data_IF_586518128234
#
_entry.id   IF_586518128234
#
_cell.length_a   1.000
_cell.length_b   1.000
_cell.length_c   1.000
_cell.angle_alpha   90.00
_cell.angle_beta   90.00
_cell.angle_gamma   90.00
#
_symmetry.space_group_name_H-M   'P 1'
#
loop_
_entity.id
_entity.type
_entity.pdbx_description
1 polymer ?
#
# COMPACT_ATOMS: atom_id res chain seq x y z
N UNK A 1 20.39 -18.52 -71.91
CA UNK A 1 19.40 -17.27 -71.11
C UNK A 1 19.25 -17.66 -69.60
N UNK A 2 19.52 -16.84 -68.59
CA UNK A 2 19.65 -16.94 -67.70
C UNK A 2 17.89 -16.07 -67.14
N UNK A 3 17.52 -17.91 -65.93
CA UNK A 3 16.46 -17.65 -65.40
C UNK A 3 16.93 -17.93 -63.94
N UNK A 4 16.68 -16.60 -63.19
CA UNK A 4 17.27 -16.83 -61.69
C UNK A 4 15.57 -16.77 -61.27
N UNK A 5 15.40 -17.93 -60.16
CA UNK A 5 14.34 -17.86 -59.20
C UNK A 5 14.84 -17.89 -57.57
N UNK A 6 14.32 -16.61 -57.18
CA UNK A 6 14.50 -16.33 -56.13
C UNK A 6 13.69 -16.72 -54.95
N UNK A 7 14.45 -17.04 -54.27
CA UNK A 7 13.58 -18.27 -53.16
C UNK A 7 13.58 -17.03 -52.01
N UNK A 8 11.81 -16.89 -51.53
CA UNK A 8 11.53 -16.22 -50.53
C UNK A 8 12.17 -16.71 -48.95
N UNK A 9 12.67 -15.55 -48.32
CA UNK A 9 13.44 -15.81 -46.83
C UNK A 9 12.03 -15.42 -46.03
N UNK A 10 11.81 -16.58 -45.22
CA UNK A 10 10.67 -16.44 -44.74
C UNK A 10 10.85 -17.21 -43.58
N UNK A 11 10.61 -17.20 -41.80
CA UNK A 11 10.70 -16.12 -41.01
C UNK A 11 11.34 -16.36 -39.79
N UNK A 12 11.48 -15.21 -38.85
CA UNK A 12 11.76 -15.29 -37.40
C UNK A 12 11.02 -13.93 -36.89
N UNK A 13 10.40 -13.96 -36.93
CA UNK A 13 9.95 -12.65 -35.94
C UNK A 13 10.46 -12.65 -34.56
N UNK A 14 11.36 -12.30 -34.05
CA UNK A 14 11.45 -12.59 -32.49
C UNK A 14 10.59 -11.66 -31.86
N UNK A 15 9.33 -11.97 -31.44
CA UNK A 15 8.62 -11.19 -30.71
C UNK A 15 9.29 -11.18 -29.44
N UNK A 16 9.66 -9.25 -29.67
CA UNK A 16 10.75 -8.78 -28.47
C UNK A 16 9.06 -9.07 -26.89
N UNK A 17 9.18 -9.81 -25.95
CA UNK A 17 9.06 -9.74 -24.84
C UNK A 17 8.87 -7.88 -24.18
N UNK A 18 7.51 -7.09 -24.64
CA UNK A 18 7.39 -6.31 -23.76
C UNK A 18 7.43 -6.32 -22.47
N UNK A 19 9.07 -5.95 -22.31
CA UNK A 19 9.24 -5.92 -20.76
C UNK A 19 8.51 -4.67 -19.99
N UNK A 20 6.81 -4.84 -19.67
CA UNK A 20 6.84 -3.63 -18.88
C UNK A 20 7.76 -3.01 -17.80
N UNK A 21 7.78 -1.61 -17.87
CA UNK A 21 8.30 -1.22 -16.67
C UNK A 21 8.00 -1.36 -15.68
N UNK A 22 8.54 -2.17 -14.57
CA UNK A 22 7.89 -2.27 -13.10
C UNK A 22 9.06 -1.38 -12.21
N UNK A 23 8.28 -0.51 -11.81
CA UNK A 23 8.90 1.03 -11.52
C UNK A 23 9.15 -0.10 -9.90
N UNK A 24 10.18 -0.61 -9.84
CA UNK A 24 10.76 -1.01 -8.65
C UNK A 24 11.12 0.16 -8.01
N UNK A 25 10.31 0.54 -6.20
CA UNK A 25 10.73 1.35 -5.39
C UNK A 25 12.70 1.48 -5.96
N UNK A 26 12.85 2.48 -6.28
CA UNK A 26 14.40 2.82 -5.99
C UNK A 26 14.92 3.48 -4.38
N UNK A 27 14.91 2.88 -3.83
CA UNK A 27 16.06 3.06 -2.76
C UNK A 27 17.08 4.12 -2.71
N UNK A 28 17.56 5.34 -2.57
CA UNK A 28 18.92 5.85 -2.63
C UNK A 28 19.02 6.31 -0.98
N UNK A 29 20.16 5.97 -0.44
CA UNK A 29 20.76 6.58 0.57
C UNK A 29 22.12 7.62 0.49
N UNK A 30 21.76 8.85 0.51
CA UNK A 30 22.88 9.46 0.19
C UNK A 30 23.18 10.84 1.20
N UNK A 31 24.01 10.88 2.78
CA UNK A 31 24.37 12.16 3.32
C UNK A 31 22.33 11.53 4.39
N UNK A 32 22.65 10.53 4.72
CA UNK A 32 21.77 10.06 5.83
C UNK A 32 19.98 10.51 5.35
N UNK A 33 19.96 10.45 4.47
CA UNK A 33 18.66 10.74 3.60
C UNK A 33 18.33 9.38 2.75
N UNK A 34 16.87 9.05 3.07
CA UNK A 34 16.57 8.14 2.27
C UNK A 34 15.04 8.58 1.46
N UNK A 35 15.47 8.32 0.56
CA UNK A 35 14.31 8.67 -0.50
C UNK A 35 13.82 6.92 -0.91
N UNK A 36 12.61 6.98 -0.76
CA UNK A 36 11.53 6.10 -2.01
C UNK A 36 10.62 6.75 -3.21
N UNK A 37 10.78 6.35 -4.41
CA UNK A 37 9.57 7.00 -5.18
C UNK A 37 8.71 6.03 -5.50
N UNK A 38 7.59 6.43 -5.79
CA UNK A 38 6.91 5.60 -6.59
C UNK A 38 5.64 6.09 -7.11
N UNK A 39 5.43 5.81 -8.26
CA UNK A 39 4.32 6.53 -9.10
C UNK A 39 4.27 7.43 -9.28
N UNK A 40 5.30 8.56 -8.97
CA UNK A 40 5.83 10.26 -9.45
C UNK A 40 5.13 10.53 -7.50
N UNK A 41 5.18 9.61 -6.68
CA UNK A 41 5.35 10.54 -5.38
C UNK A 41 6.65 9.87 -4.71
N UNK A 42 7.21 10.96 -3.86
CA UNK A 42 8.44 10.79 -2.68
C UNK A 42 8.43 10.79 -1.51
N UNK A 43 8.74 9.61 -0.99
CA UNK A 43 8.90 9.84 0.69
C UNK A 43 10.57 10.23 0.96
N UNK A 44 10.38 10.67 1.64
CA UNK A 44 11.94 11.90 2.13
C UNK A 44 11.67 11.29 3.39
N UNK A 45 13.03 10.48 4.61
CA UNK A 45 13.28 10.77 5.24
C UNK A 45 14.74 11.61 5.86
N UNK A 46 14.10 12.73 6.47
CA UNK A 46 15.00 13.31 7.63
C UNK A 46 15.24 12.93 8.52
N UNK A 47 16.43 12.04 9.26
CA UNK A 47 16.13 11.39 10.88
C UNK A 47 15.37 10.64 10.62
N UNK A 48 14.54 10.72 12.02
CA UNK A 48 13.31 10.16 12.09
C UNK A 48 11.76 9.97 11.57
N UNK A 49 11.62 11.47 10.97
CA UNK A 49 10.69 11.93 10.09
C UNK A 49 10.47 11.37 8.87
N UNK A 50 9.33 11.27 8.22
CA UNK A 50 9.38 11.10 6.74
C UNK A 50 8.09 12.24 6.23
N UNK A 51 8.65 12.81 4.81
CA UNK A 51 7.81 13.62 4.38
C UNK A 51 7.40 12.97 3.50
N UNK A 52 6.49 13.05 2.95
CA UNK A 52 5.80 12.25 1.53
C UNK A 52 4.92 13.80 0.66
N UNK A 53 5.34 13.64 -0.73
CA UNK A 53 4.88 14.78 -1.59
C UNK A 53 4.73 13.94 -2.90
N UNK A 54 4.07 15.10 -3.44
CA UNK A 54 3.73 14.87 -5.12
C UNK A 54 4.01 15.66 -6.04
N UNK A 55 3.89 15.73 -7.08
CA UNK A 55 4.55 16.77 -7.85
C UNK A 55 3.81 18.10 -8.38
N UNK A 56 3.18 18.50 -7.10
CA UNK A 56 2.71 19.28 -6.86
C UNK A 56 2.86 20.24 -5.28
N UNK A 57 4.05 19.55 -4.59
CA UNK A 57 4.49 19.59 -3.25
C UNK A 57 4.49 19.01 -2.32
N UNK A 58 4.20 19.22 -0.60
CA UNK A 58 4.64 18.14 0.01
C UNK A 58 2.99 18.11 0.30
N UNK A 59 2.86 16.68 0.94
CA UNK A 59 1.66 16.12 1.25
C UNK A 59 1.42 15.73 2.37
N UNK A 60 1.69 15.25 3.35
CA UNK A 60 2.13 15.34 4.75
C UNK A 60 3.57 15.09 5.20
N UNK A 61 3.60 14.55 6.48
CA UNK A 61 4.45 14.60 7.14
C UNK A 61 4.88 13.75 8.87
N UNK A 62 5.12 12.89 9.11
CA UNK A 62 5.15 11.89 10.19
C UNK A 62 5.40 12.85 11.34
N UNK A 63 4.56 12.81 12.57
CA UNK A 63 4.82 13.93 13.88
C UNK A 63 4.50 12.87 15.25
N UNK A 64 5.64 13.70 15.63
CA UNK A 64 5.06 12.68 17.07
C UNK A 64 5.81 11.57 17.38
N UNK A 65 6.02 10.87 18.54
CA UNK A 65 6.99 9.80 19.30
C UNK A 65 6.41 8.46 18.32
N UNK A 66 4.98 8.64 18.32
CA UNK A 66 4.31 7.40 17.40
C UNK A 66 4.66 7.18 16.59
N UNK A 67 5.08 8.16 15.36
CA UNK A 67 4.87 8.28 14.17
C UNK A 67 6.71 8.10 13.43
N UNK A 68 7.10 8.33 14.59
CA UNK A 68 8.53 8.53 14.06
C UNK A 68 9.61 7.38 14.25
N UNK A 69 10.46 7.36 12.95
CA UNK A 69 10.91 6.14 13.00
C UNK A 69 11.60 5.81 11.38
N UNK A 70 12.36 4.47 10.99
CA UNK A 70 12.71 3.75 9.68
C UNK A 70 11.94 3.90 8.70
N UNK A 71 11.61 4.72 7.35
CA UNK A 71 10.89 4.80 6.53
C UNK A 71 10.91 3.03 5.95
N UNK A 72 10.10 2.36 6.27
CA UNK A 72 10.91 1.14 4.97
C UNK A 72 10.06 1.14 3.61
N UNK A 73 9.11 1.59 3.29
CA UNK A 73 8.52 1.77 2.04
C UNK A 73 7.75 2.77 1.83
N UNK A 74 7.47 2.71 0.42
CA UNK A 74 6.53 3.84 0.04
C UNK A 74 5.32 2.61 -1.25
N UNK A 75 4.52 2.61 -0.96
CA UNK A 75 3.33 2.07 -1.92
C UNK A 75 1.98 2.78 -2.42
N UNK A 76 1.78 2.72 -3.54
CA UNK A 76 -0.04 3.42 -3.86
C UNK A 76 -0.80 2.64 -4.29
N UNK A 77 -1.82 2.70 -3.78
CA UNK A 77 -3.36 1.97 -4.09
C UNK A 77 -3.67 3.38 -4.98
N UNK A 78 -4.56 2.93 -5.97
CA UNK A 78 -5.41 3.11 -6.73
C UNK A 78 -4.44 3.76 -8.40
N UNK A 79 -3.41 3.19 -7.99
CA UNK A 79 -2.22 3.18 -9.45
C UNK A 79 -2.80 3.38 -10.45
N UNK A 80 -2.63 4.84 -11.14
CA UNK A 80 -3.26 5.39 -12.73
C UNK A 80 -4.91 5.69 -12.41
N UNK A 81 -5.42 5.86 -11.52
CA UNK A 81 -6.59 6.62 -10.80
C UNK A 81 -6.38 7.83 -10.27
N UNK A 82 -7.76 8.81 -10.84
CA UNK A 82 -7.54 9.62 -10.66
C UNK A 82 -7.49 10.40 -8.88
N UNK A 83 -7.62 8.90 -8.18
CA UNK A 83 -7.84 9.23 -6.70
C UNK A 83 -6.56 8.31 -6.09
N UNK A 84 -5.65 8.26 -6.79
CA UNK A 84 -4.26 7.77 -6.24
C UNK A 84 -4.08 7.89 -4.34
N UNK A 85 -3.58 7.30 -3.84
CA UNK A 85 -3.13 7.25 -2.31
C UNK A 85 -1.74 6.86 -2.03
N UNK A 86 -0.93 7.57 -1.98
CA UNK A 86 0.62 6.89 -1.46
C UNK A 86 0.58 6.80 -0.15
N UNK A 87 0.72 5.81 0.31
CA UNK A 87 0.79 4.89 1.83
C UNK A 87 3.05 5.15 2.10
N UNK A 88 3.33 5.44 3.04
CA UNK A 88 4.31 4.79 4.11
C UNK A 88 4.10 4.16 5.07
N UNK A 89 5.10 2.88 5.18
CA UNK A 89 5.40 2.30 5.73
C UNK A 89 6.59 2.24 6.84
N UNK A 90 6.50 2.64 8.13
CA UNK A 90 7.42 3.10 9.17
C UNK A 90 7.82 1.97 10.44
N UNK A 91 8.63 2.13 10.46
CA UNK A 91 9.38 1.12 11.56
C UNK A 91 9.50 1.86 12.85
N UNK A 92 9.14 1.60 13.58
CA UNK A 92 8.85 2.42 15.06
C UNK A 92 9.76 2.04 16.01
N UNK A 93 10.57 2.79 16.88
CA UNK A 93 11.33 1.94 17.99
C UNK A 93 10.76 1.39 18.49
N UNK A 94 11.36 0.27 18.90
CA UNK A 94 10.81 -0.77 19.82
C UNK A 94 9.38 -1.46 19.41
N UNK A 95 8.79 -1.15 18.04
CA UNK A 95 7.43 -2.11 18.21
C UNK A 95 7.84 -3.01 17.17
N UNK A 96 6.61 -3.88 17.45
CA UNK A 96 6.88 -5.34 16.90
C UNK A 96 6.28 -5.92 15.57
N UNK A 97 5.57 -4.20 15.05
CA UNK A 97 4.96 -4.28 13.66
C UNK A 97 5.20 -2.65 13.40
N UNK A 98 5.24 -2.39 12.07
CA UNK A 98 5.13 -1.56 11.22
C UNK A 98 4.01 -0.83 10.92
N UNK A 99 4.09 0.61 11.06
CA UNK A 99 2.95 1.26 11.25
C UNK A 99 2.71 1.46 9.34
N UNK A 100 1.87 2.03 9.07
CA UNK A 100 1.45 2.33 7.62
C UNK A 100 0.31 3.67 7.95
N UNK A 101 1.38 4.88 7.37
CA UNK A 101 0.22 5.99 7.05
C UNK A 101 0.16 6.34 5.73
N UNK A 102 -0.63 7.66 5.45
CA UNK A 102 -1.48 8.24 4.49
C UNK A 102 -1.63 9.75 4.98
N UNK A 103 -1.91 10.67 4.26
CA UNK A 103 -2.69 11.93 4.28
C UNK A 103 -4.05 11.39 4.96
N UNK A 104 -4.26 12.53 5.73
CA UNK A 104 -6.08 13.01 6.10
C UNK A 104 -6.43 12.88 4.86
N UNK A 105 -7.81 11.94 4.62
CA UNK A 105 -8.68 12.06 3.11
C UNK A 105 -9.84 13.17 3.64
N UNK A 106 -9.90 14.00 2.50
CA UNK A 106 -10.43 15.08 3.07
C UNK A 106 -12.25 15.00 3.34
N UNK A 107 -12.45 13.76 3.60
CA UNK A 107 -13.85 13.17 4.25
C UNK A 107 -13.73 13.51 5.70
N UNK A 108 -12.84 13.77 6.06
CA UNK A 108 -12.12 13.70 7.65
C UNK A 108 -12.33 15.83 7.61
N UNK A 109 -12.39 16.35 6.86
CA UNK A 109 -12.30 17.99 7.00
C UNK A 109 -13.64 18.28 7.07
N UNK A 110 -13.98 18.09 7.66
CA UNK A 110 -15.68 18.67 7.92
C UNK A 110 -15.85 20.00 8.77
N UNK A 111 -14.15 20.48 9.23
CA UNK A 111 -14.03 21.54 10.15
C UNK A 111 -14.00 20.96 11.50
N UNK A 112 -14.17 20.09 11.77
CA UNK A 112 -13.90 19.93 13.23
C UNK A 112 -12.39 19.08 14.24
N UNK A 113 -11.58 18.82 12.78
CA UNK A 113 -10.24 18.42 13.27
C UNK A 113 -9.38 19.77 13.04
N UNK A 114 -8.49 19.79 13.45
CA UNK A 114 -7.73 20.92 13.55
C UNK A 114 -6.89 20.87 12.30
N UNK A 115 -6.52 22.10 11.65
CA UNK A 115 -5.73 21.93 10.49
C UNK A 115 -4.60 21.82 10.12
N UNK A 116 -4.38 20.34 10.41
CA UNK A 116 -3.16 19.99 10.47
C UNK A 116 -2.92 19.00 9.08
N UNK A 117 -3.47 19.30 8.24
CA UNK A 117 -3.62 18.92 6.72
C UNK A 117 -1.75 18.34 6.64
N UNK A 118 -0.88 18.58 6.92
CA UNK A 118 -0.23 17.81 6.79
C UNK A 118 1.00 17.10 7.64
N UNK A 119 0.05 16.39 8.44
CA UNK A 119 0.32 15.49 9.83
C UNK A 119 -0.21 13.96 9.21
N UNK A 120 0.41 13.03 8.80
CA UNK A 120 0.56 11.58 8.39
C UNK A 120 -1.11 11.69 9.58
N UNK A 121 -1.65 10.34 8.68
CA UNK A 121 -2.80 9.90 9.98
C UNK A 121 -2.48 8.23 9.74
N UNK A 122 -2.68 7.48 10.17
CA UNK A 122 -2.68 6.36 11.28
C UNK A 122 -3.54 5.67 10.30
N UNK A 123 -2.92 5.01 9.21
CA UNK A 123 -3.61 3.92 8.80
C UNK A 123 -4.00 2.63 8.87
N UNK A 124 -3.07 2.20 9.55
CA UNK A 124 -3.22 0.70 10.19
C UNK A 124 -1.28 0.03 10.33
N UNK A 125 -1.27 -1.01 10.03
CA UNK A 125 -0.13 -1.95 10.88
C UNK A 125 0.05 -3.35 9.67
N UNK A 126 1.45 -3.61 9.81
CA UNK A 126 1.41 -4.70 9.14
C UNK A 126 2.36 -5.66 10.29
N UNK A 127 2.43 -6.64 10.14
CA UNK A 127 2.83 -7.38 11.20
C UNK A 127 4.03 -7.98 10.95
N UNK A 128 5.12 -8.63 11.37
CA UNK A 128 6.72 -8.84 10.86
C UNK A 128 6.31 -10.77 10.69
N UNK A 129 4.59 -11.31 11.92
CA UNK A 129 4.23 -12.70 11.74
C UNK A 129 2.93 -12.61 11.46
N UNK A 130 3.03 -13.67 11.01
CA UNK A 130 1.48 -14.48 10.93
C UNK A 130 0.71 -13.98 11.71
N UNK A 131 -0.72 -13.59 11.84
CA UNK A 131 -1.72 -13.18 12.53
C UNK A 131 -3.26 -13.96 12.23
N UNK A 132 -3.98 -14.43 12.97
CA UNK A 132 -4.98 -15.04 12.66
C UNK A 132 -6.11 -14.32 13.19
N UNK A 133 -5.93 -12.66 13.33
CA UNK A 133 -7.14 -11.74 13.39
C UNK A 133 -6.23 -10.52 13.91
N UNK A 134 -6.92 -9.14 13.08
CA UNK A 134 -6.34 -8.24 13.19
C UNK A 134 -7.19 -7.20 13.31
N UNK A 135 -7.97 -6.04 14.04
CA UNK A 135 -8.75 -5.37 14.24
C UNK A 135 -8.40 -3.86 14.07
N UNK A 136 -9.20 -3.20 12.94
CA UNK A 136 -8.59 -1.84 12.76
C UNK A 136 -8.62 -1.01 13.82
N UNK A 137 -8.01 0.46 13.61
CA UNK A 137 -8.15 1.28 14.77
C UNK A 137 -9.06 1.73 14.99
N UNK A 138 -10.69 2.04 14.42
CA UNK A 138 -11.98 2.27 14.88
C UNK A 138 -12.72 0.80 15.23
N UNK A 139 -11.96 -0.46 14.99
CA UNK A 139 -12.88 -1.80 15.31
C UNK A 139 -13.62 -1.61 14.14
N UNK A 140 -14.55 -0.83 13.36
CA UNK A 140 -15.43 -1.32 12.32
C UNK A 140 -14.97 -2.17 11.35
N UNK A 141 -13.70 -2.09 11.28
CA UNK A 141 -13.32 -3.46 10.42
C UNK A 141 -12.27 -4.45 11.20
N UNK A 142 -12.13 -5.78 10.88
CA UNK A 142 -11.44 -6.80 11.36
C UNK A 142 -10.91 -8.04 9.84
N UNK A 143 -9.53 -7.99 9.75
CA UNK A 143 -9.37 -9.16 8.66
C UNK A 143 -9.32 -10.08 9.88
N UNK A 144 -9.74 -11.37 9.55
CA UNK A 144 -9.36 -13.02 10.24
C UNK A 144 -8.90 -13.72 9.14
N UNK A 145 -8.11 -14.39 9.67
CA UNK A 145 -7.15 -15.88 8.89
C UNK A 145 -7.95 -17.10 8.82
N UNK A 146 -8.70 -17.86 7.84
CA UNK A 146 -9.31 -19.18 7.86
C UNK A 146 -8.63 -19.94 6.95
N UNK A 147 -8.17 -21.15 7.46
CA UNK A 147 -7.29 -21.95 6.32
C UNK A 147 -5.92 -20.71 5.61
N UNK A 148 -5.92 -21.41 4.18
CA UNK A 148 -5.17 -20.70 3.38
C UNK A 148 -5.94 -19.45 3.13
N UNK A 149 -6.85 -18.67 3.46
CA UNK A 149 -7.66 -17.44 2.77
C UNK A 149 -7.98 -16.33 4.07
N UNK A 150 -7.85 -15.04 3.80
CA UNK A 150 -8.23 -13.82 4.73
C UNK A 150 -9.68 -13.33 4.40
N UNK A 151 -10.31 -13.54 5.46
CA UNK A 151 -11.52 -12.86 5.02
C UNK A 151 -11.46 -11.47 5.66
N UNK A 152 -11.96 -9.94 5.34
CA UNK A 152 -12.01 -8.74 5.67
C UNK A 152 -13.77 -8.79 6.02
N UNK A 153 -13.88 -7.85 6.96
CA UNK A 153 -15.25 -7.79 7.46
C UNK A 153 -15.17 -6.63 7.99
N UNK A 154 -16.78 -5.94 7.63
CA UNK A 154 -17.38 -4.75 7.70
C UNK A 154 -18.11 -4.86 8.88
N UNK A 155 -18.53 -3.94 9.83
CA UNK A 155 -19.59 -3.56 10.80
C UNK A 155 -20.92 -3.63 9.98
N UNK A 156 -21.87 -3.78 10.25
CA UNK A 156 -23.16 -3.37 9.63
C UNK A 156 -23.26 -1.96 10.02
N UNK A 157 -23.00 -1.74 11.62
CA UNK A 157 -23.40 -0.31 11.71
C UNK A 157 -22.37 0.27 12.23
N UNK A 158 -21.67 1.38 11.84
CA UNK A 158 -20.48 2.06 12.53
C UNK A 158 -20.73 2.71 13.82
N UNK A 159 -21.88 3.07 14.06
CA UNK A 159 -22.15 3.59 15.41
C UNK A 159 -22.64 2.55 16.54
N UNK A 160 -22.96 1.05 16.11
CA UNK A 160 -23.51 0.16 16.97
C UNK A 160 -22.74 -1.27 16.63
N UNK A 161 -21.73 -1.34 16.93
CA UNK A 161 -20.68 -2.58 16.49
C UNK A 161 -21.45 -3.87 17.10
N UNK A 162 -22.20 -3.47 18.01
CA UNK A 162 -23.48 -5.01 18.38
C UNK A 162 -24.32 -5.96 17.14
N UNK A 163 -24.20 -4.96 16.32
CA UNK A 163 -25.55 -5.17 15.10
C UNK A 163 -24.18 -6.44 14.20
N UNK A 164 -23.14 -6.68 14.40
CA UNK A 164 -22.73 -7.78 14.04
C UNK A 164 -21.51 -7.06 12.79
N UNK A 165 -21.10 -8.18 11.55
CA UNK A 165 -20.18 -7.95 10.90
C UNK A 165 -20.71 -8.65 9.51
N UNK A 166 -20.20 -8.03 7.94
CA UNK A 166 -20.39 -8.74 7.02
C UNK A 166 -19.28 -8.74 6.65
N UNK A 167 -18.98 -9.90 5.70
CA UNK A 167 -18.26 -10.23 4.82
C UNK A 167 -17.57 -9.21 4.22
N UNK A 168 -16.91 -8.20 3.68
CA UNK A 168 -16.78 -7.60 2.49
C UNK A 168 -16.06 -8.11 1.41
N UNK A 169 -14.90 -8.77 1.32
CA UNK A 169 -14.38 -9.37 0.37
C UNK A 169 -13.26 -10.74 1.02
N UNK A 170 -12.72 -11.47 0.18
CA UNK A 170 -11.52 -12.63 0.79
C UNK A 170 -10.11 -12.88 -0.49
N UNK A 171 -9.42 -12.96 0.13
CA UNK A 171 -8.10 -13.17 -0.28
C UNK A 171 -7.54 -14.43 -0.14
N UNK A 172 -6.37 -15.17 -0.90
CA UNK A 172 -5.71 -15.99 -0.50
C UNK A 172 -4.61 -15.55 -0.07
N UNK A 173 -4.16 -16.02 1.17
CA UNK A 173 -2.47 -15.69 1.58
C UNK A 173 -2.53 -16.04 3.37
N UNK A 174 -1.39 -15.43 3.89
CA UNK A 174 -1.04 -15.75 5.12
C UNK A 174 -1.62 -13.77 5.95
N UNK A 175 -2.16 -13.89 6.31
CA UNK A 175 -2.70 -12.66 6.68
C UNK A 175 -1.74 -11.93 7.83
N UNK A 176 -1.30 -9.96 7.09
CA UNK A 176 0.29 -9.74 7.85
C UNK A 176 -0.06 -8.43 8.03
N UNK A 177 -1.57 -7.75 7.52
CA UNK A 177 -1.99 -6.35 8.14
C UNK A 177 -3.60 -6.28 7.47
N UNK A 178 -3.93 -5.12 7.85
CA UNK A 178 -4.88 -4.61 7.59
C UNK A 178 -4.42 -2.75 7.48
N UNK A 179 -4.65 -2.52 6.93
CA UNK A 179 -4.89 -0.91 6.29
C UNK A 179 -5.89 -0.06 6.25
N UNK A 180 -6.48 1.00 6.77
CA UNK A 180 -7.47 1.60 6.53
C UNK A 180 -7.06 3.26 5.65
N UNK A 181 -8.20 3.25 4.26
CA UNK A 181 -7.94 4.51 3.70
C UNK A 181 -9.24 5.26 3.56
N UNK A 182 -9.54 6.42 3.72
CA UNK A 182 -10.73 7.07 3.88
C UNK A 182 -11.83 5.96 4.66
N UNK A 183 -12.76 5.00 4.53
CA UNK A 183 -13.60 4.14 5.44
C UNK A 183 -13.58 2.77 4.75
N UNK A 184 -12.51 2.51 3.76
CA UNK A 184 -12.13 1.19 3.08
C UNK A 184 -11.38 0.32 4.14
N UNK A 185 -11.08 -1.09 4.13
CA UNK A 185 -10.21 -1.98 4.62
C UNK A 185 -9.47 -2.48 3.89
N UNK A 186 -7.86 -2.33 3.44
CA UNK A 186 -7.00 -2.82 2.84
C UNK A 186 -6.53 -3.97 3.60
N UNK A 187 -6.55 -5.35 3.07
CA UNK A 187 -5.43 -6.21 3.66
C UNK A 187 -4.18 -6.87 3.14
N UNK A 188 -3.41 -6.61 4.07
CA UNK A 188 -1.96 -7.14 3.36
C UNK A 188 -1.75 -8.77 3.73
N UNK A 189 -1.36 -8.90 2.70
CA UNK A 189 -1.31 -10.03 3.07
C UNK A 189 0.48 -10.87 2.00
N UNK A 190 0.81 -12.02 2.56
CA UNK A 190 1.70 -12.84 2.54
C UNK A 190 1.36 -14.27 1.48
N UNK A 191 2.12 -14.20 0.39
CA UNK A 191 2.22 -15.58 -0.76
C UNK A 191 3.63 -15.55 -1.35
N UNK A 192 4.67 -16.91 -0.68
CA UNK A 192 5.74 -16.93 -0.92
C UNK A 192 6.67 -15.96 -0.24
N UNK A 193 6.57 -15.55 0.69
CA UNK A 193 7.20 -14.36 1.18
C UNK A 193 7.41 -12.88 0.21
N UNK A 194 6.20 -12.51 -0.62
CA UNK A 194 5.90 -11.15 -1.25
C UNK A 194 4.86 -10.58 -0.44
N UNK A 195 5.00 -9.87 0.35
CA UNK A 195 3.73 -8.97 0.74
C UNK A 195 2.89 -7.83 -0.19
N UNK A 196 1.82 -8.41 -0.19
CA UNK A 196 1.05 -7.39 -1.64
C UNK A 196 -0.13 -7.11 -0.29
N UNK A 197 -0.98 -5.97 -1.15
CA UNK A 197 -1.68 -5.37 -0.25
C UNK A 197 -3.34 -5.32 -1.11
N UNK A 198 -4.53 -5.45 -0.93
CA UNK A 198 -5.46 -5.93 -1.81
C UNK A 198 -6.93 -5.19 -1.27
N UNK A 199 -7.63 -5.11 -1.62
CA UNK A 199 -8.80 -4.26 -1.57
C UNK A 199 -9.98 -4.53 -2.53
N UNK A 200 -11.05 -3.46 -2.44
CA UNK A 200 -12.21 -3.38 -3.47
C UNK A 200 -12.25 -2.19 -3.97
N UNK A 201 -12.20 -2.51 -5.71
CA UNK A 201 -11.86 -1.46 -6.89
C UNK A 201 -13.64 -1.52 -7.27
N UNK A 202 -13.62 -0.65 -8.23
CA UNK A 202 -15.09 -0.55 -8.85
C UNK A 202 -15.03 -2.01 -10.00
N UNK A 203 -14.17 -2.84 -10.28
CA UNK A 203 -14.25 -3.78 -10.97
C UNK A 203 -14.14 -5.40 -10.17
N UNK A 204 -14.14 -5.22 -8.65
CA UNK A 204 -13.91 -6.11 -8.17
C UNK A 204 -12.87 -5.88 -6.90
N UNK A 205 -12.44 -7.15 -6.38
CA UNK A 205 -11.22 -7.20 -5.66
C UNK A 205 -9.93 -7.04 -6.38
N UNK A 206 -8.88 -6.44 -6.02
CA UNK A 206 -7.55 -5.74 -6.98
C UNK A 206 -6.66 -6.07 -5.75
N UNK A 207 -5.35 -6.71 -6.31
CA UNK A 207 -3.96 -6.13 -5.72
C UNK A 207 -3.94 -4.80 -5.88
N UNK A 208 -3.30 -3.87 -5.38
CA UNK A 208 -2.96 -2.71 -5.01
C UNK A 208 -1.34 -2.66 -5.99
N UNK A 209 -0.79 -3.09 -5.00
CA UNK A 209 0.62 -2.76 -4.64
C UNK A 209 1.07 -4.15 -4.10
N UNK A 210 2.90 -4.38 -4.12
CA UNK A 210 3.27 -5.25 -3.54
C UNK A 210 4.27 -4.63 -2.16
N UNK A 211 4.41 -4.74 -0.56
CA UNK A 211 5.18 -4.25 -0.03
C UNK A 211 6.28 -4.27 0.32
N UNK A 212 7.76 -3.79 0.07
CA UNK A 212 9.27 -4.17 0.33
C UNK A 212 9.64 -3.61 1.28
N UNK A 213 9.36 -4.63 2.67
CA UNK A 213 9.91 -4.19 3.99
C UNK A 213 11.40 -4.24 4.17
N UNK A 214 12.54 -4.89 3.30
CA UNK A 214 13.73 -5.50 3.47
C UNK A 214 14.51 -4.66 3.01
N UNK A 215 14.44 -3.65 3.18
CA UNK A 215 14.97 -1.94 2.78
C UNK A 215 15.61 -1.69 4.03
#
# INVERSE_FOLDING_TARGET
>A
MKNKTLKILSGLTLTAMLAIPTTASASQQQNGIQTQTQNGYTALQKGERVYVSAPGGQLYETKGPAQLGKLKDLFVIFKGSPIEAPLIVVETPGAKELKVFSDLWWKFNDGTYEDNRTTAYDSGRIFYEAKGKIVSKTAHHYAVQDGNEVSVMTANNYDDLSEGFHESYRVKGTLRGLVIYDCCPYVVVENNGVLSIHGHSETGIVQFDTININQ
#
